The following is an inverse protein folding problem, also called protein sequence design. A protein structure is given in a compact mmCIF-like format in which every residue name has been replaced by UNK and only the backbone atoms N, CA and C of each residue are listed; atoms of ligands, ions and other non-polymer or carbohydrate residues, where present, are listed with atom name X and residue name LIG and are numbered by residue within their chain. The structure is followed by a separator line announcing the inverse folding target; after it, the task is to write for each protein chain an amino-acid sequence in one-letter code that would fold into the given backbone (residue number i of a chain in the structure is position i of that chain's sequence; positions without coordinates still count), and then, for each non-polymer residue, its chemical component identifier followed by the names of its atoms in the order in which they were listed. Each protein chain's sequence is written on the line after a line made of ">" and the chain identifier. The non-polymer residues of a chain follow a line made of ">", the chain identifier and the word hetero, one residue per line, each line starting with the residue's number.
data_IF_250583638016
#
_entry.id   IF_250583638016
#
_cell.length_a   1.000
_cell.length_b   1.000
_cell.length_c   1.000
_cell.angle_alpha   90.00
_cell.angle_beta   90.00
_cell.angle_gamma   90.00
#
_symmetry.space_group_name_H-M   'P 1'
#
loop_
_entity.id
_entity.type
_entity.pdbx_description
1 polymer ?
#
# COMPACT_ATOMS: atom_id res chain seq x y z
N UNK A 1 -11.29 -16.39 6.20
CA UNK A 1 -9.54 -15.11 5.80
C UNK A 1 -9.25 -14.82 6.82
N UNK A 2 -8.76 -14.61 7.83
CA UNK A 2 -8.74 -13.83 8.91
C UNK A 2 -7.31 -12.52 8.15
N UNK A 3 -8.29 -11.26 7.78
CA UNK A 3 -6.87 -10.53 7.04
C UNK A 3 -6.12 -9.48 8.37
N UNK A 4 -5.19 -10.24 8.73
CA UNK A 4 -4.56 -9.67 9.61
C UNK A 4 -4.18 -7.94 9.46
N UNK A 5 -4.11 -7.31 8.31
CA UNK A 5 -3.69 -5.83 8.25
C UNK A 5 -5.04 -5.16 8.44
N UNK A 6 -6.46 -5.44 8.24
CA UNK A 6 -7.07 -4.50 8.79
C UNK A 6 -7.45 -4.83 9.84
N UNK A 7 -7.20 -5.55 11.38
CA UNK A 7 -7.39 -5.32 12.46
C UNK A 7 -5.82 -4.59 12.63
N UNK A 8 -4.74 -4.50 11.83
CA UNK A 8 -3.10 -3.97 12.50
C UNK A 8 -3.28 -2.95 12.70
N UNK A 9 -3.62 -2.28 11.31
CA UNK A 9 -4.04 -0.70 11.10
C UNK A 9 -4.93 -0.02 11.82
N UNK A 10 -5.61 -0.34 12.33
CA UNK A 10 -6.57 0.50 13.53
C UNK A 10 -5.37 0.33 14.87
N UNK A 11 -4.62 -0.35 15.23
CA UNK A 11 -3.93 -0.24 16.18
C UNK A 11 -2.59 0.04 15.93
N UNK A 12 -2.30 0.85 14.89
CA UNK A 12 -1.32 1.76 14.15
C UNK A 12 -0.95 2.93 15.11
N UNK A 13 -0.44 3.08 15.99
CA UNK A 13 0.42 4.27 16.42
C UNK A 13 1.25 4.63 15.18
N UNK A 14 0.86 5.67 14.48
CA UNK A 14 1.68 6.00 13.39
C UNK A 14 2.41 7.22 13.79
N UNK A 15 2.85 7.33 15.20
CA UNK A 15 2.79 8.57 15.54
C UNK A 15 4.05 8.66 15.62
N UNK A 16 5.09 8.41 14.85
CA UNK A 16 6.96 8.77 14.72
C UNK A 16 7.17 8.31 13.37
N UNK A 17 6.20 8.14 11.81
CA UNK A 17 6.80 7.36 10.93
C UNK A 17 6.85 7.77 9.70
N UNK A 18 5.90 9.24 9.05
CA UNK A 18 5.66 9.57 8.04
C UNK A 18 6.97 10.51 7.78
N UNK A 19 7.72 10.27 6.65
CA UNK A 19 8.54 11.36 6.08
C UNK A 19 7.97 11.99 5.06
N UNK A 20 8.12 13.37 5.04
CA UNK A 20 7.73 14.77 4.52
C UNK A 20 8.53 14.97 3.64
N UNK A 21 7.94 15.32 1.80
CA UNK A 21 8.54 15.43 0.85
C UNK A 21 8.34 16.68 -0.01
N UNK A 22 8.81 17.82 -0.14
CA UNK A 22 8.63 19.16 -0.66
C UNK A 22 8.54 18.68 -2.12
N UNK A 23 7.22 18.83 -2.64
CA UNK A 23 6.55 19.14 -4.06
C UNK A 23 8.15 19.69 -5.25
N UNK A 24 8.88 20.53 -4.73
CA UNK A 24 9.41 21.49 -5.36
C UNK A 24 10.90 20.63 -5.19
N UNK A 25 11.12 19.96 -4.45
CA UNK A 25 12.45 19.46 -3.27
C UNK A 25 13.06 18.66 -4.37
N UNK A 26 14.78 18.76 -4.81
CA UNK A 26 15.51 18.24 -5.60
C UNK A 26 15.97 17.31 -4.41
N UNK A 27 15.68 17.32 -3.20
CA UNK A 27 16.07 16.67 -2.28
C UNK A 27 14.93 16.00 -1.08
N UNK A 28 14.81 14.97 -1.03
CA UNK A 28 13.96 14.00 -0.14
C UNK A 28 14.40 14.45 1.58
N UNK A 29 13.39 15.30 2.36
CA UNK A 29 13.12 15.44 3.77
C UNK A 29 12.82 14.24 4.58
N UNK A 30 13.63 14.14 5.76
CA UNK A 30 12.39 12.87 6.13
C UNK A 30 12.10 12.82 7.39
N UNK A 31 10.83 13.21 8.36
CA UNK A 31 10.73 13.88 9.11
C UNK A 31 9.55 13.23 10.43
N UNK A 32 9.16 13.09 10.99
CA UNK A 32 8.49 12.62 11.92
C UNK A 32 6.59 13.16 11.80
N UNK A 33 6.04 12.61 12.36
CA UNK A 33 4.51 12.67 12.28
C UNK A 33 4.09 13.84 12.57
N UNK A 34 4.82 13.91 14.06
CA UNK A 34 4.73 15.35 15.06
C UNK A 34 5.24 16.47 14.98
N UNK A 35 6.26 16.29 13.84
CA UNK A 35 6.94 17.85 13.17
C UNK A 35 6.55 18.54 11.71
N UNK A 36 5.83 17.98 11.30
CA UNK A 36 5.03 18.29 9.89
C UNK A 36 4.85 20.06 9.87
N UNK A 37 5.65 20.57 9.35
CA UNK A 37 5.32 22.02 9.02
C UNK A 37 3.98 22.46 8.44
N UNK A 38 3.34 23.81 8.70
CA UNK A 38 1.98 24.21 7.84
C UNK A 38 2.74 24.48 6.50
N UNK A 39 2.09 23.88 5.33
CA UNK A 39 2.06 24.40 3.59
C UNK A 39 3.02 22.89 3.20
N UNK A 40 3.40 22.06 4.12
CA UNK A 40 3.65 20.86 3.73
C UNK A 40 3.43 19.56 3.42
N UNK A 41 3.78 18.99 2.09
CA UNK A 41 3.10 17.80 1.61
C UNK A 41 3.47 16.47 1.82
N UNK A 42 3.31 15.46 2.28
CA UNK A 42 3.77 14.59 2.32
C UNK A 42 3.27 13.27 1.58
N UNK A 43 4.42 13.12 0.80
CA UNK A 43 4.33 12.36 -0.76
C UNK A 43 4.38 11.36 -1.10
N UNK A 44 5.25 10.61 0.20
CA UNK A 44 5.62 9.05 0.32
C UNK A 44 6.29 9.05 2.16
N UNK A 45 6.23 7.31 2.30
CA UNK A 45 6.72 6.65 3.28
C UNK A 45 8.23 6.47 3.44
N UNK A 46 9.03 6.62 4.49
CA UNK A 46 10.41 6.50 4.44
C UNK A 46 10.88 5.22 4.96
N UNK A 47 11.82 5.27 4.67
CA UNK A 47 12.52 3.90 5.32
C UNK A 47 12.23 3.16 6.40
N UNK A 48 12.37 4.16 7.67
CA UNK A 48 11.61 3.46 9.13
C UNK A 48 10.13 3.33 8.61
N UNK A 49 9.20 3.59 7.77
CA UNK A 49 7.65 3.12 7.45
C UNK A 49 7.61 1.33 7.29
N UNK A 50 8.56 1.71 5.84
CA UNK A 50 8.72 0.39 4.73
C UNK A 50 9.32 -0.80 5.71
N UNK A 51 10.51 -0.34 6.43
CA UNK A 51 10.69 -1.68 8.07
C UNK A 51 9.74 -1.96 8.76
N UNK A 52 8.91 -1.06 9.31
CA UNK A 52 7.58 -1.49 10.27
C UNK A 52 6.89 -2.40 9.70
N UNK A 53 6.30 -2.05 8.05
CA UNK A 53 5.26 -2.57 7.44
C UNK A 53 6.28 -3.67 7.31
N UNK A 54 7.33 -3.64 6.71
CA UNK A 54 7.90 -5.32 6.34
C UNK A 54 7.78 -6.10 7.16
N UNK A 55 7.92 -6.34 8.39
CA UNK A 55 7.65 -6.98 9.83
C UNK A 55 6.40 -7.56 9.83
N UNK A 56 5.24 -6.80 9.51
CA UNK A 56 3.94 -7.15 9.69
C UNK A 56 3.63 -7.97 7.89
N UNK A 57 3.87 -7.56 7.31
CA UNK A 57 4.03 -8.02 5.70
C UNK A 57 4.56 -9.80 5.68
N UNK A 58 6.05 -9.62 6.33
CA UNK A 58 6.90 -11.17 6.22
C UNK A 58 5.91 -11.99 7.19
N UNK A 59 5.59 -11.60 8.16
CA UNK A 59 4.52 -12.52 9.05
C UNK A 59 3.29 -12.94 8.29
N UNK A 60 2.75 -12.30 7.68
CA UNK A 60 1.47 -13.02 6.91
C UNK A 60 1.40 -13.83 6.22
N UNK A 61 0.07 -14.41 5.95
CA UNK A 61 0.25 -15.54 5.02
C UNK A 61 -0.59 -15.04 3.63
N UNK A 62 -1.16 -13.85 3.99
CA UNK A 62 -2.53 -13.21 2.30
C UNK A 62 -2.26 -12.16 3.22
N UNK A 63 -2.25 -11.31 1.84
CA UNK A 63 -1.59 -9.78 2.22
C UNK A 63 -3.12 -9.09 0.93
N UNK A 64 -3.45 -8.63 1.10
CA UNK A 64 -4.27 -7.49 0.30
C UNK A 64 -4.32 -5.88 0.23
N UNK A 65 -3.35 -6.02 -0.49
CA UNK A 65 -2.70 -4.54 -1.31
C UNK A 65 -3.54 -3.22 -1.75
N UNK A 66 -3.96 -2.34 -1.12
CA UNK A 66 -5.02 -1.44 -1.87
C UNK A 66 -4.53 -0.15 -2.10
N UNK A 67 -3.98 0.49 -2.85
CA UNK A 67 -3.53 2.14 -3.14
C UNK A 67 -1.78 2.22 -2.88
N UNK A 68 -1.25 2.44 -3.90
CA UNK A 68 0.66 2.91 -3.41
C UNK A 68 0.62 3.54 -2.33
N UNK A 69 1.27 3.36 -1.26
CA UNK A 69 2.21 4.44 -0.23
C UNK A 69 2.89 5.20 -0.72
N UNK A 70 2.94 5.90 -1.45
CA UNK A 70 3.42 7.58 -2.16
C UNK A 70 3.41 7.84 -3.33
N UNK A 71 3.28 8.76 -4.09
CA UNK A 71 3.43 9.41 -5.36
C UNK A 71 4.00 8.98 -6.39
N UNK A 72 4.09 7.25 -6.38
CA UNK A 72 4.68 6.77 -7.27
C UNK A 72 5.04 6.95 -8.38
N UNK A 73 4.38 7.66 -9.17
CA UNK A 73 4.89 8.34 -10.82
C UNK A 73 5.94 9.37 -10.84
N UNK A 74 5.87 9.71 -9.97
CA UNK A 74 7.46 10.61 -9.78
C UNK A 74 8.28 9.75 -8.94
N UNK A 75 9.59 9.78 -9.79
CA UNK A 75 11.21 9.53 -8.91
C UNK A 75 11.14 9.64 -7.70
N UNK A 76 11.06 10.65 -7.55
CA UNK A 76 11.31 11.32 -5.89
C UNK A 76 10.73 10.39 -4.60
N UNK A 77 9.54 10.07 -4.99
CA UNK A 77 8.47 9.77 -4.13
C UNK A 77 8.05 8.18 -5.07
N UNK A 78 8.69 7.55 -5.38
CA UNK A 78 8.55 6.25 -5.33
C UNK A 78 8.53 4.96 -4.74
N UNK A 79 9.95 5.18 -3.74
CA UNK A 79 10.33 4.64 -3.14
C UNK A 79 9.82 3.58 -1.69
N UNK A 80 9.20 4.58 -1.27
CA UNK A 80 7.92 3.50 -0.47
C UNK A 80 7.13 2.86 -0.92
N UNK A 81 6.33 2.90 -2.31
CA UNK A 81 5.67 2.29 -3.24
C UNK A 81 6.44 0.80 -4.12
N UNK A 82 7.48 0.98 -4.48
CA UNK A 82 8.79 0.06 -4.43
C UNK A 82 9.37 -0.54 -3.61
N UNK A 83 9.56 -0.09 -2.46
CA UNK A 83 9.91 -0.94 -1.57
C UNK A 83 8.68 -2.29 -0.90
N UNK A 84 7.77 -1.66 -0.72
CA UNK A 84 6.39 -2.88 -0.40
C UNK A 84 6.36 -3.45 -1.50
N UNK A 85 6.61 -3.31 -2.75
CA UNK A 85 6.57 -4.15 -3.75
C UNK A 85 7.72 -5.31 -3.67
N UNK A 86 8.84 -4.93 -3.25
CA UNK A 86 9.66 -5.80 -2.72
C UNK A 86 9.32 -6.97 -1.81
N UNK A 87 9.50 -6.29 -0.88
CA UNK A 87 8.78 -6.61 0.65
C UNK A 87 7.48 -7.77 0.45
N UNK A 88 6.42 -7.75 -0.60
CA UNK A 88 5.71 -8.26 -0.71
C UNK A 88 6.08 -9.52 -1.65
N UNK A 89 7.16 -9.16 -2.34
CA UNK A 89 7.42 -10.64 -2.98
C UNK A 89 8.24 -11.24 -2.36
N UNK A 90 8.79 -10.91 -1.11
CA UNK A 90 10.08 -11.79 -0.24
C UNK A 90 8.93 -12.17 0.81
N UNK A 91 7.99 -11.92 0.84
CA UNK A 91 7.32 -12.29 1.83
C UNK A 91 7.00 -13.46 2.24
N UNK A 92 6.76 -14.38 0.62
CA UNK A 92 6.08 -15.46 0.86
C UNK A 92 4.68 -15.55 1.10
N UNK A 93 3.91 -14.92 1.22
CA UNK A 93 2.33 -14.39 1.20
C UNK A 93 1.66 -14.72 0.18
N UNK A 94 0.43 -15.34 0.04
CA UNK A 94 -0.16 -14.58 -0.93
C UNK A 94 -1.08 -13.51 -1.54
N UNK A 95 0.34 -13.06 -2.11
CA UNK A 95 -0.42 -11.11 -2.25
C UNK A 95 -1.94 -10.85 -2.96
N UNK A 96 -2.53 -10.31 -3.27
CA UNK A 96 -3.65 -9.73 -4.12
C UNK A 96 -3.35 -7.99 -4.15
N UNK A 97 -3.35 -7.76 -5.12
CA UNK A 97 -3.33 -6.37 -5.45
C UNK A 97 -5.02 -5.97 -5.79
N UNK A 98 -5.32 -4.80 -5.25
CA UNK A 98 -6.60 -4.36 -5.05
C UNK A 98 -6.35 -2.97 -5.91
N UNK A 99 -6.79 -2.23 -6.63
CA UNK A 99 -6.82 -1.05 -7.16
C UNK A 99 -6.19 -0.68 -8.50
N UNK A 100 -6.44 -0.14 -9.04
CA UNK A 100 -5.96 0.45 -10.78
C UNK A 100 -4.37 1.55 -10.58
N UNK A 101 -4.30 2.07 -9.47
CA UNK A 101 -2.71 2.49 -8.76
C UNK A 101 -1.70 1.78 -8.37
N UNK A 102 -2.45 1.18 -7.84
CA UNK A 102 -1.43 -0.35 -6.72
C UNK A 102 -1.28 -1.30 -8.07
N UNK A 103 -2.09 -1.56 -9.02
CA UNK A 103 -1.56 -2.49 -10.20
C UNK A 103 -0.92 -2.18 -11.20
N UNK A 104 -0.89 -0.77 -11.22
CA UNK A 104 -0.04 0.00 -12.56
C UNK A 104 1.41 0.06 -12.09
N UNK A 105 1.63 0.40 -10.61
CA UNK A 105 2.75 0.82 -9.98
C UNK A 105 3.34 -0.64 -9.72
N UNK A 106 2.88 -1.93 -9.51
CA UNK A 106 3.22 -3.01 -9.63
C UNK A 106 3.65 -3.55 -11.08
N UNK A 107 2.98 -3.55 -11.68
CA UNK A 107 3.73 -3.56 -13.37
C UNK A 107 4.39 -2.96 -13.88
N UNK A 108 4.51 -1.30 -13.09
CA UNK A 108 5.89 -0.73 -14.07
C UNK A 108 6.84 -0.93 -13.23
N UNK A 109 6.81 -0.97 -11.73
CA UNK A 109 8.41 -1.72 -10.94
C UNK A 109 8.81 -3.40 -10.96
N UNK A 110 7.83 -3.32 -12.25
CA UNK A 110 8.51 -5.65 -12.73
C UNK A 110 7.91 -6.26 -11.84
N UNK A 111 6.76 -6.43 -11.21
CA UNK A 111 6.36 -7.08 -10.32
C UNK A 111 4.86 -7.80 -10.78
N UNK A 112 4.39 -7.47 -11.72
CA UNK A 112 3.30 -8.58 -12.40
C UNK A 112 2.96 -9.76 -12.08
N UNK A 113 4.01 -10.30 -12.29
CA UNK A 113 4.21 -12.11 -12.06
C UNK A 113 4.31 -12.68 -10.85
N UNK A 114 4.87 -11.84 -10.14
CA UNK A 114 5.29 -12.09 -8.45
C UNK A 114 4.27 -12.28 -7.81
N UNK A 115 2.82 -11.92 -8.13
CA UNK A 115 1.67 -11.95 -7.24
C UNK A 115 0.52 -12.53 -7.21
N UNK A 116 0.14 -13.18 -6.44
CA UNK A 116 -1.17 -14.01 -6.64
C UNK A 116 -2.33 -13.63 -8.13
N UNK A 117 -2.46 -12.30 -7.32
CA UNK A 117 -3.81 -11.90 -8.31
C UNK A 117 -3.80 -10.65 -7.98
N UNK A 118 -3.84 -9.57 -9.54
CA UNK A 118 -4.16 -8.47 -9.79
C UNK A 118 -5.38 -7.92 -10.17
N UNK A 119 -5.93 -6.96 -9.35
CA UNK A 119 -7.25 -6.42 -10.01
C UNK A 119 -7.34 -5.08 -9.97
N UNK A 120 -8.37 -4.62 -10.91
CA UNK A 120 -8.47 -3.19 -11.16
C UNK A 120 -9.05 -2.40 -10.31
N UNK A 121 -10.21 -3.45 -9.74
CA UNK A 121 -11.51 -2.43 -8.78
C UNK A 121 -11.25 -3.03 -7.54
N UNK A 122 -10.74 -1.47 -6.92
CA UNK A 122 -10.32 -1.90 -5.24
C UNK A 122 -10.97 -1.96 -4.53
N UNK A 123 -11.73 -0.47 -4.93
CA UNK A 123 -13.01 -0.37 -4.08
C UNK A 123 -14.32 -1.42 -3.86
N UNK A 124 -14.22 -2.32 -4.92
CA UNK A 124 -15.39 -3.46 -5.23
C UNK A 124 -14.52 -4.50 -4.32
N UNK A 125 -12.95 -4.81 -4.61
CA UNK A 125 -12.89 -5.81 -3.63
C UNK A 125 -13.05 -5.72 -2.34
N UNK A 126 -12.54 -4.59 -1.98
CA UNK A 126 -13.05 -4.38 -0.68
C UNK A 126 -14.34 -4.13 -0.07
N UNK A 127 -15.22 -3.93 -0.87
CA UNK A 127 -16.79 -4.14 -0.24
C UNK A 127 -16.92 -5.12 -0.40
N UNK A 128 -16.56 -6.45 -1.01
CA UNK A 128 -16.61 -7.48 -1.12
C UNK A 128 -16.07 -8.49 -0.03
N UNK A 129 -15.15 -7.92 0.41
CA UNK A 129 -14.60 -8.72 1.59
C UNK A 129 -15.06 -8.20 2.66
N UNK A 130 -15.79 -7.07 2.75
CA UNK A 130 -16.17 -6.89 4.22
C UNK A 130 -17.58 -7.28 4.02
N UNK A 131 -18.81 -7.17 2.73
CA UNK A 131 -19.81 -7.78 3.05
C UNK A 131 -19.99 -9.28 2.31
N UNK A 132 -18.90 -10.06 1.61
CA UNK A 132 -19.33 -11.15 1.14
C UNK A 132 -20.48 -10.90 -0.04
N UNK A 133 -20.45 -10.05 -0.72
CA UNK A 133 -21.50 -9.56 -1.46
C UNK A 133 -21.15 -8.26 -2.32
N UNK A 134 -21.60 -8.10 -3.54
CA UNK A 134 -21.88 -7.06 -4.34
C UNK A 134 -23.00 -6.80 -5.37
N UNK A 135 -23.20 -5.97 -4.94
CA UNK A 135 -24.48 -5.33 -5.70
C UNK A 135 -24.69 -5.54 -7.64
N UNK A 136 -23.62 -5.10 -7.76
CA UNK A 136 -23.58 -6.31 -9.32
C UNK A 136 -23.78 -7.44 -9.78
N UNK A 137 -23.19 -8.50 -8.61
CA UNK A 137 -22.95 -9.70 -8.70
C UNK A 137 -24.14 -10.40 -8.57
N UNK A 138 -24.90 -10.11 -7.25
CA UNK A 138 -26.24 -10.06 -7.21
C UNK A 138 -27.53 -9.88 -8.03
N UNK A 139 -27.06 -8.82 -9.23
CA UNK A 139 -28.56 -8.40 -10.37
C UNK A 139 -28.03 -9.49 -11.39
N UNK A 140 -27.01 -10.10 -10.87
CA UNK A 140 -26.60 -11.44 -12.53
C UNK A 140 -27.17 -12.49 -11.92
N UNK A 141 -27.16 -12.96 -10.51
CA UNK A 141 -27.61 -14.25 -10.04
C UNK A 141 -29.24 -14.60 -10.26
N UNK A 142 -29.39 -13.19 -10.34
CA UNK A 142 -31.01 -13.31 -10.08
C UNK A 142 -31.88 -13.44 -11.75
#
# INVERSE_FOLDING_TARGET
>A
LECTIIENIKNFNLENRINVIYSDALEVKYSSMDSIEDGIMVLDIGPKTVELFSKYIIGSKTVFWNGPVGVSEFKNFEYGTKNICEVLKKSGADVIIGGGDSAAAAIRFGYKDDFAHISTGGGASLEFIEKQSLTALNAIEE
#
